data_IF_381668845267
#
_entry.id   IF_381668845267
#
_cell.length_a   1.000
_cell.length_b   1.000
_cell.length_c   1.000
_cell.angle_alpha   90.00
_cell.angle_beta   90.00
_cell.angle_gamma   90.00
#
_symmetry.space_group_name_H-M   'P 1'
#
loop_
_entity.id
_entity.type
_entity.pdbx_description
1 polymer ?
#
# COMPACT_ATOMS: atom_id res chain seq x y z
N UNK A 1 24.12 -0.19 0.72
CA UNK A 1 22.85 -0.36 0.62
C UNK A 1 22.24 -1.99 0.27
N UNK A 2 21.77 -2.20 1.35
CA UNK A 2 21.27 -3.70 0.57
C UNK A 2 19.57 -3.61 -0.13
N UNK A 3 20.17 -3.70 -1.72
CA UNK A 3 19.21 -4.44 -2.70
C UNK A 3 17.80 -5.28 -2.75
N UNK A 4 17.84 -5.32 -1.30
CA UNK A 4 16.83 -6.78 -0.91
C UNK A 4 16.20 -6.34 0.51
N UNK A 5 14.70 -6.01 -0.31
CA UNK A 5 14.27 -5.99 0.97
C UNK A 5 13.01 -7.10 1.03
N UNK A 6 13.37 -8.10 1.82
CA UNK A 6 12.61 -9.19 1.77
C UNK A 6 10.75 -9.25 1.90
N UNK A 7 10.28 -8.59 2.48
CA UNK A 7 9.20 -8.20 2.53
C UNK A 7 8.27 -8.60 1.91
N UNK A 8 8.06 -8.40 0.26
CA UNK A 8 7.29 -9.17 -0.68
C UNK A 8 7.35 -10.32 -0.90
N UNK A 9 8.67 -11.07 -1.48
CA UNK A 9 8.70 -12.85 -1.45
C UNK A 9 7.87 -13.43 -0.32
N UNK A 10 8.20 -13.18 0.80
CA UNK A 10 6.90 -13.82 1.61
C UNK A 10 5.47 -14.13 1.76
N UNK A 11 5.13 -12.85 0.84
CA UNK A 11 3.85 -12.76 0.60
C UNK A 11 3.38 -13.01 -0.80
N UNK A 12 4.46 -13.48 -1.64
CA UNK A 12 4.16 -13.90 -3.03
C UNK A 12 3.02 -15.11 -3.05
N UNK A 13 2.95 -16.17 -2.58
CA UNK A 13 2.51 -17.46 -2.72
C UNK A 13 0.73 -16.94 -2.69
N UNK A 14 0.61 -16.32 -1.55
CA UNK A 14 -0.86 -15.24 -1.22
C UNK A 14 -1.10 -14.43 -2.25
N UNK A 15 -0.64 -13.41 -2.57
CA UNK A 15 -0.42 -12.67 -3.36
C UNK A 15 -1.26 -13.42 -4.99
N UNK A 16 -0.40 -14.58 -5.70
CA UNK A 16 -0.81 -15.37 -6.47
C UNK A 16 -1.98 -15.99 -6.42
N UNK A 17 -1.79 -16.20 -5.32
CA UNK A 17 -3.67 -16.80 -5.00
C UNK A 17 -4.87 -16.12 -5.16
N UNK A 18 -4.55 -15.35 -4.19
CA UNK A 18 -5.46 -13.92 -4.07
C UNK A 18 -5.50 -13.15 -6.21
N UNK A 19 -4.76 -12.74 -6.86
CA UNK A 19 -4.21 -12.47 -7.91
C UNK A 19 -5.45 -13.23 -9.06
N UNK A 20 -5.08 -14.85 -8.70
CA UNK A 20 -5.40 -15.74 -9.91
C UNK A 20 -4.71 -15.09 -11.25
N UNK A 21 -5.33 -15.12 -12.39
CA UNK A 21 -5.01 -15.06 -13.82
C UNK A 21 -5.27 -13.22 -13.90
N UNK A 22 -5.75 -12.52 -12.98
CA UNK A 22 -6.21 -11.10 -12.82
C UNK A 22 -4.65 -10.57 -12.39
N UNK A 23 -4.56 -9.06 -12.75
CA UNK A 23 -3.49 -8.31 -12.56
C UNK A 23 -3.34 -7.81 -10.58
N UNK A 24 -2.37 -7.85 -10.43
CA UNK A 24 -2.16 -6.91 -8.74
C UNK A 24 -2.35 -5.30 -9.58
N UNK A 25 -2.95 -4.43 -8.54
CA UNK A 25 -3.03 -3.48 -8.94
C UNK A 25 -1.86 -2.59 -7.57
N UNK A 26 -0.71 -2.14 -8.01
CA UNK A 26 -0.13 -1.53 -7.02
C UNK A 26 -0.07 0.07 -7.45
N UNK A 27 -0.25 0.62 -5.75
CA UNK A 27 -0.61 2.17 -5.64
C UNK A 27 1.15 2.37 -5.34
N UNK A 28 1.58 3.66 -6.23
CA UNK A 28 2.31 4.41 -5.70
C UNK A 28 3.76 3.45 -5.85
N UNK A 29 4.41 3.39 -6.85
CA UNK A 29 5.14 1.81 -7.27
C UNK A 29 6.81 2.57 -7.39
N UNK A 30 6.66 3.95 -7.14
CA UNK A 30 8.15 4.51 -6.90
C UNK A 30 8.85 3.94 -8.53
N UNK A 31 10.28 3.87 -8.23
CA UNK A 31 11.30 3.08 -9.32
C UNK A 31 10.66 1.62 -9.75
N UNK A 32 9.68 0.83 -9.31
CA UNK A 32 9.55 -0.16 -9.83
C UNK A 32 10.00 -1.47 -9.01
N UNK A 33 11.16 -1.35 -7.71
CA UNK A 33 11.26 -2.63 -7.38
C UNK A 33 10.58 -3.45 -6.57
N UNK A 34 8.91 -3.33 -5.87
CA UNK A 34 8.18 -4.34 -5.31
C UNK A 34 7.54 -4.70 -7.23
N UNK A 35 7.21 -3.84 -8.16
CA UNK A 35 6.45 -4.11 -9.33
C UNK A 35 7.64 -5.18 -9.84
N UNK A 36 8.53 -5.18 -10.29
CA UNK A 36 9.91 -6.24 -10.42
C UNK A 36 9.63 -7.42 -9.48
N UNK A 37 9.71 -7.59 -8.23
CA UNK A 37 9.41 -8.38 -7.80
C UNK A 37 7.93 -9.63 -8.15
N UNK A 38 6.92 -8.79 -8.41
CA UNK A 38 5.97 -9.22 -8.83
C UNK A 38 6.32 -10.11 -10.15
N UNK A 39 6.74 -9.00 -10.86
CA UNK A 39 6.86 -9.59 -12.45
C UNK A 39 7.49 -10.70 -12.19
N UNK A 40 8.87 -10.82 -11.86
CA UNK A 40 9.56 -11.72 -11.62
C UNK A 40 8.84 -13.01 -10.94
N UNK A 41 8.11 -12.72 -10.41
CA UNK A 41 7.09 -14.07 -9.73
C UNK A 41 5.84 -14.11 -10.77
N UNK A 42 6.01 -13.53 -11.80
CA UNK A 42 4.84 -14.37 -12.15
C UNK A 42 3.80 -14.10 -12.87
N UNK A 43 3.92 -12.49 -11.69
CA UNK A 43 2.29 -11.94 -11.97
C UNK A 43 2.22 -10.84 -13.05
N UNK A 44 1.25 -10.37 -13.12
CA UNK A 44 0.72 -9.42 -13.99
C UNK A 44 0.40 -8.07 -12.98
N UNK A 45 1.38 -6.82 -13.62
CA UNK A 45 1.05 -5.64 -12.81
C UNK A 45 0.28 -4.36 -13.04
N UNK A 46 -0.57 -4.06 -12.97
CA UNK A 46 -1.24 -2.45 -13.12
C UNK A 46 -0.55 -1.77 -12.07
N UNK A 47 0.24 -0.54 -12.40
CA UNK A 47 0.96 0.24 -11.63
C UNK A 47 0.88 1.53 -11.62
N UNK A 48 0.60 2.31 -10.34
CA UNK A 48 0.25 4.42 -10.93
C UNK A 48 1.64 4.53 -9.42
N UNK A 49 1.77 5.73 -10.16
CA UNK A 49 2.91 6.50 -9.92
C UNK A 49 2.76 8.12 -9.78
N UNK A 50 3.21 8.76 -9.20
CA UNK A 50 2.66 10.46 -9.19
C UNK A 50 4.09 10.92 -9.98
N UNK A 51 5.29 10.17 -9.69
CA UNK A 51 6.49 11.23 -10.00
C UNK A 51 7.09 9.99 -11.47
N UNK A 52 6.53 11.11 -12.46
CA UNK A 52 7.05 10.98 -14.07
C UNK A 52 8.39 10.61 -13.98
N UNK A 53 9.42 11.04 -12.92
CA UNK A 53 10.73 10.63 -13.30
C UNK A 53 11.19 9.02 -12.52
N UNK A 54 10.27 8.89 -11.53
CA UNK A 54 10.65 7.63 -10.93
C UNK A 54 9.93 6.47 -11.67
N UNK A 55 8.87 6.71 -12.46
CA UNK A 55 7.91 6.14 -13.33
C UNK A 55 8.96 5.61 -14.71
N UNK A 56 9.93 6.20 -15.35
CA UNK A 56 10.59 6.38 -16.35
C UNK A 56 11.79 5.16 -15.83
N UNK A 57 11.89 5.28 -14.73
CA UNK A 57 13.09 4.69 -13.61
C UNK A 57 12.13 2.71 -13.98
N UNK A 58 11.23 3.07 -13.53
CA UNK A 58 9.77 2.03 -13.21
C UNK A 58 10.15 1.34 -14.70
N UNK A 59 9.77 1.66 -15.51
CA UNK A 59 9.68 1.31 -17.05
C UNK A 59 10.80 0.85 -17.17
N UNK A 60 12.07 1.65 -17.27
CA UNK A 60 13.28 0.67 -17.59
C UNK A 60 13.69 -0.48 -16.56
N UNK A 61 13.49 -0.04 -15.26
CA UNK A 61 13.64 -1.84 -14.43
C UNK A 61 12.29 -2.73 -14.92
N UNK A 62 11.67 -2.63 -15.37
CA UNK A 62 10.28 -3.61 -15.91
C UNK A 62 9.94 -3.39 -17.23
N UNK A 63 10.73 -4.00 -18.17
CA UNK A 63 10.21 -3.56 -19.44
C UNK A 63 8.63 -3.98 -19.97
N UNK A 64 8.50 -5.51 -19.37
CA UNK A 64 7.09 -5.93 -19.68
C UNK A 64 7.01 -6.79 -18.70
N UNK A 65 5.39 -7.11 -18.45
CA UNK A 65 4.79 -7.73 -17.56
C UNK A 65 4.24 -6.25 -16.76
N UNK A 66 4.60 -5.13 -16.78
CA UNK A 66 3.81 -4.55 -16.14
C UNK A 66 2.70 -3.59 -16.74
N UNK A 67 1.51 -2.94 -16.57
CA UNK A 67 1.12 -1.17 -17.20
C UNK A 67 1.17 -0.16 -16.17
N UNK A 68 1.52 0.86 -16.25
CA UNK A 68 2.57 2.15 -16.04
C UNK A 68 1.39 2.94 -16.14
N UNK A 69 0.72 4.09 -15.01
CA UNK A 69 -0.06 5.08 -15.28
C UNK A 69 0.40 6.38 -14.67
N UNK A 70 0.91 7.34 -14.75
CA UNK A 70 1.57 8.28 -14.24
C UNK A 70 0.05 9.58 -13.92
N UNK A 71 0.16 10.03 -12.77
CA UNK A 71 -0.49 10.28 -11.62
C UNK A 71 -0.90 10.38 -10.55
N UNK A 72 -1.62 11.27 -9.67
CA UNK A 72 -2.03 10.97 -8.30
C UNK A 72 -3.70 9.98 -8.43
N UNK A 73 -3.04 9.02 -7.78
CA UNK A 73 -4.14 7.41 -7.52
C UNK A 73 -5.04 7.80 -6.77
N UNK A 74 -5.33 9.05 -6.52
CA UNK A 74 -6.61 10.00 -6.51
C UNK A 74 -7.57 10.18 -7.18
N UNK A 75 -7.37 10.48 -8.11
CA UNK A 75 -7.45 10.89 -9.45
C UNK A 75 -7.45 9.97 -10.28
N UNK A 76 -6.51 9.36 -10.72
CA UNK A 76 -5.64 8.24 -12.23
C UNK A 76 -6.47 6.93 -11.14
N UNK A 77 -7.01 6.33 -11.55
CA UNK A 77 -7.18 4.88 -11.19
C UNK A 77 -7.92 3.79 -12.01
N UNK A 78 -6.91 2.89 -12.40
CA UNK A 78 -5.86 2.51 -13.72
C UNK A 78 -6.71 1.39 -14.23
N UNK A 79 -7.82 1.18 -13.72
CA UNK A 79 -9.16 0.06 -13.73
C UNK A 79 -10.13 0.67 -14.51
N UNK A 80 -10.54 -0.26 -15.45
CA UNK A 80 -12.02 -0.02 -16.08
C UNK A 80 -13.06 -0.01 -15.27
N UNK A 81 -14.46 0.71 -15.38
CA UNK A 81 -15.51 0.64 -14.13
C UNK A 81 -15.99 -0.63 -14.13
N UNK A 82 -15.93 -0.77 -12.74
CA UNK A 82 -16.98 -1.97 -12.29
C UNK A 82 -15.78 -3.37 -12.45
N UNK A 83 -14.37 -3.04 -12.87
CA UNK A 83 -13.15 -4.07 -12.70
C UNK A 83 -13.11 -4.21 -11.38
N UNK A 84 -12.85 -5.53 -11.39
CA UNK A 84 -11.91 -6.12 -10.18
C UNK A 84 -10.97 -6.68 -9.67
N UNK A 85 -10.26 -6.86 -9.06
CA UNK A 85 -8.75 -7.21 -8.65
C UNK A 85 -8.66 -8.52 -7.42
N UNK A 86 -7.93 -9.43 -7.65
CA UNK A 86 -8.03 -9.75 -6.34
C UNK A 86 -6.73 -10.06 -5.32
N UNK A 87 -5.90 -8.42 -5.99
CA UNK A 87 -4.83 -8.28 -4.93
C UNK A 87 -4.46 -7.14 -5.32
N UNK A 88 -4.34 -6.12 -4.12
CA UNK A 88 -3.49 -4.83 -4.33
C UNK A 88 -2.38 -4.72 -3.27
N UNK A 89 -1.76 -3.73 -3.88
CA UNK A 89 -0.66 -3.73 -3.10
C UNK A 89 -0.14 -2.20 -2.94
N UNK A 90 -0.07 -1.50 -1.92
CA UNK A 90 0.37 -0.78 -1.17
C UNK A 90 1.78 0.09 -0.19
N UNK A 91 3.00 -0.74 -0.82
CA UNK A 91 3.92 -0.51 0.18
C UNK A 91 4.10 1.10 0.44
N UNK A 92 4.47 1.98 1.65
CA UNK A 92 4.86 3.39 1.84
C UNK A 92 3.86 4.23 0.79
N UNK A 93 2.40 3.92 0.28
CA UNK A 93 2.07 4.94 -0.68
C UNK A 93 0.90 5.63 -0.10
N UNK A 94 -0.07 4.58 1.30
CA UNK A 94 -1.18 5.36 1.97
C UNK A 94 -1.19 6.84 2.62
N UNK A 95 0.51 6.78 3.08
CA UNK A 95 0.40 7.79 4.70
C UNK A 95 0.82 8.98 3.76
N UNK A 96 0.64 9.59 2.67
CA UNK A 96 1.09 10.93 2.24
C UNK A 96 -0.51 11.91 2.21
N UNK A 97 -1.63 11.34 2.79
CA UNK A 97 -2.93 12.08 2.73
C UNK A 97 -3.72 12.25 4.17
N UNK A 98 -4.46 13.02 3.99
CA UNK A 98 -5.08 13.32 5.43
C UNK A 98 -5.98 12.19 5.82
N UNK A 99 -6.71 12.45 7.05
CA UNK A 99 -7.56 11.05 7.62
C UNK A 99 -8.15 10.86 6.68
N UNK A 100 -9.50 11.41 6.53
CA UNK A 100 -10.53 11.22 5.39
C UNK A 100 -10.16 10.74 4.21
N UNK A 101 -9.14 11.16 3.41
CA UNK A 101 -8.71 10.87 2.15
C UNK A 101 -7.83 9.57 1.97
N UNK A 102 -7.40 9.08 3.59
CA UNK A 102 -6.62 7.80 3.52
C UNK A 102 -7.78 6.76 3.68
N UNK A 103 -8.60 7.40 4.21
CA UNK A 103 -10.13 6.55 4.55
C UNK A 103 -10.97 6.30 3.18
N UNK A 104 -11.13 7.31 2.06
CA UNK A 104 -11.56 7.29 1.00
C UNK A 104 -10.98 6.51 0.03
N UNK A 105 -9.46 6.61 0.15
CA UNK A 105 -8.65 5.57 -0.56
C UNK A 105 -8.58 4.01 -0.18
N UNK A 106 -8.90 3.82 1.03
CA UNK A 106 -9.24 2.63 1.80
C UNK A 106 -10.66 2.17 1.28
N UNK A 107 -11.64 2.84 1.55
CA UNK A 107 -12.74 2.51 0.82
C UNK A 107 -12.70 1.82 -0.33
N UNK A 108 -11.96 3.24 -1.51
CA UNK A 108 -12.35 3.10 -2.73
C UNK A 108 -11.25 1.31 -3.26
N UNK A 109 -10.39 1.01 -2.47
CA UNK A 109 -9.81 -0.53 -2.57
C UNK A 109 -10.75 -1.34 -2.28
N UNK A 110 -11.49 -1.14 -1.37
CA UNK A 110 -12.55 -2.60 -0.68
C UNK A 110 -13.05 -2.47 -2.33
N UNK A 111 -13.67 -1.63 -2.75
CA UNK A 111 -14.38 -1.65 -3.23
C UNK A 111 -14.12 -2.64 -4.71
N UNK A 112 -12.98 -2.19 -6.03
CA UNK A 112 -12.33 -2.84 -6.36
C UNK A 112 -11.51 -4.27 -5.96
N UNK A 113 -11.86 -4.63 -4.87
CA UNK A 113 -11.16 -6.31 -4.57
C UNK A 113 -12.35 -7.49 -4.33
N UNK A 114 -12.33 -7.97 -5.18
CA UNK A 114 -12.94 -9.04 -5.17
C UNK A 114 -13.50 -10.15 -3.77
N UNK A 115 -14.63 -10.31 -3.73
CA UNK A 115 -14.22 -11.69 -2.66
C UNK A 115 -13.25 -12.35 -2.44
N UNK A 116 -12.61 -12.50 -1.74
CA UNK A 116 -11.28 -13.08 -0.68
C UNK A 116 -10.06 -12.83 -1.72
N UNK A 117 -10.51 -11.28 -1.91
CA UNK A 117 -9.34 -10.78 -2.73
C UNK A 117 -8.36 -10.47 -1.43
N UNK A 118 -7.07 -9.72 -1.90
CA UNK A 118 -6.19 -9.10 0.10
C UNK A 118 -5.63 -7.68 -0.79
N UNK A 119 -5.65 -6.90 0.35
CA UNK A 119 -5.06 -5.31 0.59
C UNK A 119 -3.45 -5.98 1.28
N UNK A 120 -2.67 -5.71 0.53
CA UNK A 120 -1.17 -5.65 1.03
C UNK A 120 -0.51 -4.38 0.86
N UNK A 121 0.05 -4.16 2.29
CA UNK A 121 0.64 -2.91 2.04
C UNK A 121 1.42 -2.00 3.69
N UNK A 122 2.22 -1.48 3.56
CA UNK A 122 2.99 -0.57 4.66
C UNK A 122 2.85 0.81 4.69
N UNK A 123 2.61 1.35 5.97
CA UNK A 123 2.54 2.39 6.63
C UNK A 123 3.34 2.90 7.58
N UNK A 124 3.81 3.98 7.59
CA UNK A 124 4.68 4.86 8.58
C UNK A 124 4.25 4.16 9.62
N UNK A 125 5.44 4.16 10.32
CA UNK A 125 4.86 4.14 12.40
C UNK A 125 5.69 5.10 12.66
N UNK A 126 4.77 5.44 14.32
CA UNK A 126 4.95 6.67 14.79
C UNK A 126 6.70 6.66 15.38
N UNK A 127 7.25 4.81 15.42
CA UNK A 127 8.50 4.91 16.01
C UNK A 127 9.60 4.66 14.74
N UNK A 128 8.88 5.93 13.61
CA UNK A 128 9.97 5.72 12.57
C UNK A 128 10.87 6.92 12.53
N UNK A 129 11.34 7.74 13.64
CA UNK A 129 12.28 8.54 14.18
C UNK A 129 13.67 9.35 13.14
N UNK A 130 13.75 8.12 12.34
CA UNK A 130 14.85 8.56 11.32
C UNK A 130 14.42 9.26 9.81
N UNK A 131 13.07 8.83 9.82
CA UNK A 131 12.24 9.45 8.84
C UNK A 131 11.28 10.43 8.68
N UNK A 132 11.13 11.31 10.34
CA UNK A 132 10.69 12.22 10.93
C UNK A 132 9.58 12.17 11.63
N UNK A 133 9.52 10.86 11.99
CA UNK A 133 8.42 10.24 13.30
C UNK A 133 8.71 11.23 14.62
N UNK A 134 7.95 11.65 15.22
CA UNK A 134 7.67 12.54 16.42
C UNK A 134 7.14 11.35 17.53
N UNK A 135 7.12 9.96 17.60
CA UNK A 135 6.74 9.21 18.18
C UNK A 135 5.24 9.26 19.05
N UNK A 136 4.89 8.44 19.38
CA UNK A 136 3.25 8.52 19.98
C UNK A 136 2.88 9.78 20.61
N UNK A 137 1.52 10.12 20.02
CA UNK A 137 1.07 11.32 21.33
C UNK A 137 0.71 11.37 22.49
N UNK A 138 0.57 12.42 23.05
CA UNK A 138 -0.13 12.34 24.68
C UNK A 138 -1.78 12.50 24.05
N UNK A 139 -2.25 13.06 22.94
CA UNK A 139 -3.45 13.04 22.88
C UNK A 139 -4.28 12.36 22.10
N UNK A 140 -3.59 11.38 21.73
CA UNK A 140 -3.87 10.32 20.64
C UNK A 140 -4.74 10.41 19.26
N UNK A 141 -5.22 11.94 19.15
CA UNK A 141 -5.93 12.16 17.84
C UNK A 141 -4.97 11.92 16.65
N UNK A 142 -6.39 11.86 15.65
CA UNK A 142 -5.50 11.14 14.27
C UNK A 142 -4.75 12.57 13.34
N UNK A 143 -5.28 13.96 13.72
CA UNK A 143 -4.75 15.45 13.48
C UNK A 143 -3.16 15.11 13.97
N UNK A 144 -2.48 14.50 14.90
CA UNK A 144 -1.55 14.94 15.35
C UNK A 144 -0.49 14.18 14.95
N UNK A 145 -0.51 12.85 14.43
CA UNK A 145 0.35 12.19 13.72
C UNK A 145 0.54 12.65 11.82
N UNK A 146 -0.34 13.52 11.50
CA UNK A 146 -0.43 13.95 10.33
C UNK A 146 0.76 15.68 10.47
N UNK A 147 1.83 15.57 9.55
CA UNK A 147 2.68 17.25 9.75
C UNK A 147 3.43 16.60 8.19
N UNK A 148 4.46 18.06 7.91
CA UNK A 148 4.78 18.32 6.96
C UNK A 148 6.30 17.76 7.78
N UNK A 149 6.74 16.61 6.45
CA UNK A 149 8.24 16.19 6.63
C UNK A 149 9.42 16.52 5.88
N UNK A 150 10.20 17.62 5.53
CA UNK A 150 11.08 17.80 4.40
C UNK A 150 10.90 18.43 3.04
N UNK A 151 9.21 19.22 3.36
CA UNK A 151 8.71 19.89 2.70
C UNK A 151 7.09 18.86 1.93
N UNK A 152 7.08 17.67 2.67
CA UNK A 152 5.85 16.51 2.20
C UNK A 152 5.22 16.10 3.16
N UNK A 153 3.22 16.91 3.28
CA UNK A 153 2.80 16.14 4.75
C UNK A 153 3.00 14.62 4.20
N UNK A 154 3.17 13.79 5.54
CA UNK A 154 3.37 12.37 5.56
C UNK A 154 2.39 12.34 7.24
N UNK A 155 1.52 11.40 7.45
CA UNK A 155 1.10 10.36 8.44
C UNK A 155 1.93 9.16 8.84
N UNK A 156 1.74 9.40 10.56
CA UNK A 156 2.29 8.41 11.05
C UNK A 156 1.31 7.45 11.50
N UNK A 157 1.59 6.15 11.70
CA UNK A 157 0.16 5.07 12.67
C UNK A 157 1.20 4.56 13.39
N UNK A 158 0.24 4.95 14.65
CA UNK A 158 0.67 3.94 15.57
C UNK A 158 -0.20 2.30 15.13
N UNK A 159 -0.66 1.45 16.57
CA UNK A 159 -1.64 -0.20 15.89
C UNK A 159 -2.84 0.48 16.02
N UNK A 160 -3.60 1.34 17.25
CA UNK A 160 -4.98 1.80 16.99
C UNK A 160 -5.20 2.66 16.20
N UNK A 161 -4.15 3.39 15.67
CA UNK A 161 -4.89 4.34 13.73
C UNK A 161 -4.81 2.98 13.08
N UNK A 162 -4.06 2.29 12.75
CA UNK A 162 -4.48 1.01 11.64
C UNK A 162 -5.33 0.09 12.01
N UNK A 163 -5.35 0.08 13.36
CA UNK A 163 -6.98 -1.03 13.48
C UNK A 163 -8.42 -0.06 13.06
N UNK A 164 -7.98 1.42 13.59
CA UNK A 164 -9.13 2.07 13.54
C UNK A 164 -9.33 2.18 11.45
N UNK A 165 -8.39 2.34 10.76
CA UNK A 165 -8.70 2.52 9.44
C UNK A 165 -8.75 1.71 8.87
N UNK A 166 -8.90 0.22 9.37
CA UNK A 166 -9.42 -0.94 8.64
C UNK A 166 -10.51 -1.51 9.68
N UNK A 167 -11.36 -0.70 9.97
CA UNK A 167 -12.06 -1.37 11.17
C UNK A 167 -13.51 -1.59 10.43
N UNK A 168 -13.76 -0.80 9.35
CA UNK A 168 -15.32 -1.52 9.16
C UNK A 168 -14.68 -1.66 7.36
N UNK A 169 -15.58 -3.26 7.44
CA UNK A 169 -15.85 -4.03 6.17
C UNK A 169 -14.28 -4.58 6.06
N UNK A 170 -13.33 -5.25 7.13
CA UNK A 170 -11.98 -5.39 6.60
C UNK A 170 -12.26 -6.54 7.72
N UNK A 171 -10.67 -7.54 7.23
CA UNK A 171 -10.34 -8.33 7.93
C UNK A 171 -8.85 -8.59 8.39
N UNK A 172 -8.26 -7.85 9.57
CA UNK A 172 -6.77 -7.82 9.86
C UNK A 172 -6.12 -9.29 10.07
N UNK A 173 -5.67 -9.55 8.96
CA UNK A 173 -5.13 -11.00 8.78
C UNK A 173 -4.10 -11.05 9.88
N UNK A 174 -2.82 -9.89 9.40
CA UNK A 174 -1.63 -9.68 10.12
C UNK A 174 -1.47 -8.13 9.82
N UNK A 175 -1.00 -7.91 11.32
CA UNK A 175 -0.23 -6.84 11.51
C UNK A 175 1.13 -7.11 12.03
N UNK A 176 2.25 -6.18 11.88
CA UNK A 176 3.61 -6.22 12.26
C UNK A 176 3.94 -4.94 12.12
N UNK A 177 5.01 -4.48 13.30
CA UNK A 177 5.90 -3.35 12.88
C UNK A 177 7.19 -3.89 12.48
N UNK A 178 7.84 -3.36 11.65
CA UNK A 178 8.73 -3.75 10.73
C UNK A 178 10.23 -2.99 10.80
N UNK A 179 11.25 -3.30 11.09
CA UNK A 179 12.53 -2.75 9.82
C UNK A 179 12.24 -2.55 8.55
N UNK A 180 12.14 -1.69 7.98
CA UNK A 180 12.91 -1.83 6.37
C UNK A 180 14.16 -1.37 5.96
N UNK A 181 15.09 -2.30 5.73
CA UNK A 181 16.48 -2.24 5.52
C UNK A 181 17.11 -1.77 4.31
N UNK A 182 16.06 -0.94 3.66
CA UNK A 182 16.29 -0.79 1.70
C UNK A 182 17.07 0.72 1.92
N UNK A 183 16.97 1.21 3.16
CA UNK A 183 17.26 2.69 3.06
C UNK A 183 18.57 3.18 3.78
N UNK A 184 19.06 4.32 3.53
CA UNK A 184 20.63 4.47 4.20
C UNK A 184 20.36 4.28 6.04
N UNK A 185 18.99 4.85 6.62
CA UNK A 185 18.88 4.70 7.65
C UNK A 185 17.56 3.80 7.93
N UNK A 186 17.46 2.81 8.78
CA UNK A 186 16.56 2.11 8.72
C UNK A 186 15.28 2.35 8.93
N UNK A 187 14.22 2.34 8.28
CA UNK A 187 12.78 2.82 8.36
C UNK A 187 11.70 1.89 9.25
N UNK A 188 10.76 2.38 9.98
CA UNK A 188 10.06 1.78 10.85
C UNK A 188 8.86 1.70 10.06
N UNK A 189 8.09 0.95 9.96
CA UNK A 189 6.80 0.65 9.33
C UNK A 189 5.87 -0.41 9.70
N UNK A 190 4.45 -0.10 9.76
CA UNK A 190 3.69 -1.23 9.89
C UNK A 190 3.58 -2.02 8.66
N UNK A 191 3.65 -3.18 9.12
CA UNK A 191 3.27 -4.07 7.59
C UNK A 191 2.04 -4.85 7.69
N UNK A 192 0.90 -4.76 6.72
CA UNK A 192 -0.46 -5.14 7.08
C UNK A 192 -0.62 -6.34 5.83
N UNK A 193 -1.53 -6.91 6.39
CA UNK A 193 -2.46 -8.01 5.51
C UNK A 193 -3.77 -8.21 5.36
N UNK A 194 -4.53 -7.58 4.83
CA UNK A 194 -6.08 -7.45 4.98
C UNK A 194 -7.07 -8.19 4.26
N UNK A 195 -8.04 -8.47 4.25
CA UNK A 195 -9.34 -9.15 3.18
C UNK A 195 -10.54 -7.95 3.73
N UNK A 196 -10.81 -7.91 2.69
CA UNK A 196 -12.76 -7.60 2.59
C UNK A 196 -13.38 -8.48 3.32
N UNK A 197 -14.44 -8.01 4.10
CA UNK A 197 -15.08 -8.52 5.06
C UNK A 197 -16.39 -9.15 3.76
N UNK A 198 -16.81 -10.07 3.53
CA UNK A 198 -17.97 -10.34 2.98
C UNK A 198 -19.23 -9.87 3.69
N UNK A 199 -19.82 -8.51 2.69
CA UNK A 199 -20.93 -7.80 3.16
C UNK A 199 -21.79 -8.92 3.21
N UNK A 200 -22.50 -9.31 4.47
CA UNK A 200 -23.36 -10.02 4.93
C UNK A 200 -24.86 -9.38 3.80
N UNK A 201 -25.14 -9.73 2.32
CA UNK A 201 -25.96 -9.78 2.05
C UNK A 201 -27.44 -9.61 3.24
N UNK A 202 -27.98 -8.62 3.35
CA UNK A 202 -28.98 -7.67 4.36
C UNK A 202 -30.12 -8.40 3.57
N UNK A 203 -30.54 -9.76 4.58
CA UNK A 203 -31.29 -10.71 4.13
C UNK A 203 -32.42 -9.94 4.09
N UNK A 204 -33.65 -9.59 2.85
CA UNK A 204 -34.83 -9.14 2.18
C UNK A 204 -35.76 -9.88 3.55
#
# INVERSE_FOLDING_TARGET
>A
VSDTDPWLPRWLPLLRACAGDGPVLELGCAAGRDTATLVDAGLRVVAVELSSDALAQARQRVPAGAEFHCGDFRDVWPLAEGATVGAVLASLSLHYFAWDETLALVRRIHRVLRPGGVLLCRLNSVNDRHHGARGPSASGRDEDFFYTVDGIPKRFFDRAAVERLFADGWLLQHLEEVRVLRYDEPKVAWEAVIRPTLSSAAGS
#
